data_IF_696351700362
#
_entry.id   IF_696351700362
#
_cell.length_a   1.000
_cell.length_b   1.000
_cell.length_c   1.000
_cell.angle_alpha   90.00
_cell.angle_beta   90.00
_cell.angle_gamma   90.00
#
_symmetry.space_group_name_H-M   'P 1'
#
loop_
_entity.id
_entity.type
_entity.pdbx_description
1 polymer ?
#
# COMPACT_ATOMS: atom_id res chain seq x y z
N UNK A 1 -9.33 3.94 13.28
CA UNK A 1 -8.91 3.77 14.84
C UNK A 1 -10.26 2.24 14.92
N UNK A 2 -11.61 3.18 15.49
CA UNK A 2 -12.34 2.34 16.62
C UNK A 2 -13.30 1.07 15.37
N UNK A 3 -13.04 1.45 14.11
CA UNK A 3 -13.54 0.06 13.29
C UNK A 3 -12.29 -1.10 13.15
N UNK A 4 -11.23 -0.92 13.33
CA UNK A 4 -10.40 -1.89 13.06
C UNK A 4 -10.69 -2.92 13.78
N UNK A 5 -10.59 -2.13 15.81
CA UNK A 5 -10.88 -2.83 16.38
C UNK A 5 -12.16 -3.77 17.37
N UNK A 6 -13.36 -3.18 16.35
CA UNK A 6 -14.73 -3.81 16.48
C UNK A 6 -14.38 -4.80 15.32
N UNK A 7 -13.85 -5.10 14.26
CA UNK A 7 -13.73 -6.33 13.26
C UNK A 7 -12.86 -7.06 13.61
N UNK A 8 -12.03 -6.77 14.62
CA UNK A 8 -11.14 -7.59 15.52
C UNK A 8 -11.66 -8.44 16.22
N UNK A 9 -12.10 -8.02 16.94
CA UNK A 9 -13.35 -8.47 18.26
C UNK A 9 -14.27 -9.00 17.89
N UNK A 10 -15.03 -8.83 16.87
CA UNK A 10 -16.37 -9.82 16.15
C UNK A 10 -15.52 -10.95 15.50
N UNK A 11 -14.59 -11.33 14.67
CA UNK A 11 -13.84 -12.24 14.78
C UNK A 11 -13.66 -12.53 15.45
N UNK A 12 -13.24 -12.33 16.84
CA UNK A 12 -12.44 -13.58 17.88
C UNK A 12 -13.93 -14.10 18.47
N UNK A 13 -14.65 -13.13 18.62
CA UNK A 13 -16.43 -13.63 19.25
C UNK A 13 -16.61 -14.82 18.05
N UNK A 14 -16.86 -14.79 16.41
CA UNK A 14 -16.91 -15.68 15.75
C UNK A 14 -16.22 -17.17 16.08
N UNK A 15 -14.71 -16.93 16.25
CA UNK A 15 -13.85 -17.93 16.42
C UNK A 15 -13.81 -18.61 17.61
N UNK A 16 -14.52 -18.16 18.55
CA UNK A 16 -14.88 -18.47 19.65
C UNK A 16 -16.16 -19.69 19.44
N UNK A 17 -16.76 -19.55 18.52
CA UNK A 17 -17.45 -20.58 18.49
C UNK A 17 -17.24 -21.72 17.69
N UNK A 18 -15.97 -22.13 17.40
CA UNK A 18 -15.49 -22.97 16.64
C UNK A 18 -14.91 -24.22 17.96
N UNK A 19 -14.92 -23.39 19.52
CA UNK A 19 -14.05 -24.27 20.52
C UNK A 19 -15.13 -25.53 20.74
N UNK A 20 -16.34 -25.70 20.55
CA UNK A 20 -16.58 -26.88 20.72
C UNK A 20 -16.59 -28.40 19.46
N UNK A 21 -16.29 -27.76 18.51
CA UNK A 21 -15.97 -28.48 17.40
C UNK A 21 -13.97 -28.47 17.64
N UNK A 22 -13.18 -28.16 17.73
CA UNK A 22 -11.90 -28.39 18.16
C UNK A 22 -11.88 -29.24 19.16
N UNK A 23 -12.79 -29.40 20.29
CA UNK A 23 -12.31 -30.23 21.36
C UNK A 23 -13.04 -31.56 21.10
N UNK A 24 -13.66 -31.39 20.02
CA UNK A 24 -14.93 -33.24 19.58
C UNK A 24 -13.61 -33.42 18.72
N UNK A 25 -12.95 -32.61 17.85
CA UNK A 25 -11.90 -33.55 17.34
C UNK A 25 -10.86 -34.08 17.84
N UNK A 26 -9.97 -33.28 18.69
CA UNK A 26 -9.10 -34.00 20.21
C UNK A 26 -9.51 -34.91 20.43
N UNK A 27 -10.92 -35.61 20.56
CA UNK A 27 -11.06 -36.32 21.17
C UNK A 27 -10.93 -37.46 20.18
N UNK A 28 -11.49 -37.45 19.12
CA UNK A 28 -11.25 -38.27 17.69
C UNK A 28 -9.42 -38.19 17.73
N UNK A 29 -8.81 -37.62 17.36
CA UNK A 29 -7.49 -37.41 16.88
C UNK A 29 -6.42 -38.24 18.27
N UNK A 30 -7.07 -37.80 19.69
CA UNK A 30 -6.40 -38.82 21.02
C UNK A 30 -6.64 -39.99 20.68
N UNK A 31 -7.40 -40.96 20.67
CA UNK A 31 -8.27 -42.01 20.54
C UNK A 31 -7.36 -42.40 19.67
N UNK A 32 -7.42 -42.05 17.91
CA UNK A 32 -6.63 -42.66 17.07
C UNK A 32 -5.37 -42.73 17.31
N UNK A 33 -4.43 -41.76 17.37
CA UNK A 33 -2.67 -41.72 18.07
C UNK A 33 -2.59 -43.56 19.06
N UNK A 34 -3.90 -43.20 20.38
CA UNK A 34 -3.45 -44.30 20.62
C UNK A 34 -3.10 -45.82 20.26
N UNK A 35 -4.26 -46.03 19.00
CA UNK A 35 -4.38 -47.27 18.38
C UNK A 35 -4.94 -48.16 18.92
N UNK A 36 -5.31 -49.53 18.09
CA UNK A 36 -5.95 -50.27 19.55
C UNK A 36 -7.49 -50.65 19.01
N UNK A 37 -8.21 -51.97 19.53
CA UNK A 37 -9.29 -51.93 18.94
C UNK A 37 -10.52 -51.20 18.79
N UNK A 38 -11.42 -51.38 17.03
CA UNK A 38 -11.66 -50.00 17.15
C UNK A 38 -12.64 -50.10 17.45
N UNK A 39 -13.17 -50.97 18.50
CA UNK A 39 -14.85 -51.27 19.03
C UNK A 39 -14.65 -50.56 20.38
N UNK A 40 -13.40 -50.22 21.24
CA UNK A 40 -13.12 -49.96 22.08
C UNK A 40 -12.64 -48.60 22.09
N UNK A 41 -12.41 -47.54 21.20
CA UNK A 41 -11.93 -46.38 20.41
C UNK A 41 -13.57 -46.08 20.37
N UNK A 42 -14.04 -46.67 19.71
CA UNK A 42 -15.23 -45.72 19.89
C UNK A 42 -16.12 -46.10 21.05
N UNK A 43 -16.09 -46.69 21.87
CA UNK A 43 -16.83 -46.76 23.02
C UNK A 43 -16.13 -45.55 24.01
N UNK A 44 -14.74 -45.38 23.67
CA UNK A 44 -14.18 -44.10 24.64
C UNK A 44 -14.37 -42.77 23.60
N UNK A 45 -15.07 -42.68 22.75
CA UNK A 45 -15.15 -41.77 21.42
C UNK A 45 -16.21 -41.01 22.44
N UNK A 46 -17.52 -42.05 22.03
CA UNK A 46 -19.09 -41.54 22.37
C UNK A 46 -18.70 -41.04 24.02
N UNK A 47 -18.48 -41.88 24.50
CA UNK A 47 -18.20 -41.28 26.25
C UNK A 47 -17.68 -39.79 26.22
N UNK A 48 -16.47 -39.31 26.01
CA UNK A 48 -15.52 -38.40 25.88
C UNK A 48 -16.16 -36.89 24.81
N UNK A 49 -17.22 -37.41 23.58
CA UNK A 49 -17.56 -36.72 22.57
C UNK A 49 -18.69 -35.69 23.19
N UNK A 50 -19.94 -36.22 24.27
CA UNK A 50 -20.72 -36.03 24.66
C UNK A 50 -21.03 -34.45 25.00
N UNK A 51 -20.04 -34.40 25.73
CA UNK A 51 -19.89 -32.79 26.42
C UNK A 51 -19.97 -31.51 25.16
N UNK A 52 -18.68 -31.77 24.66
CA UNK A 52 -18.37 -30.59 23.15
C UNK A 52 -19.69 -31.29 22.07
N UNK A 53 -20.45 -32.45 21.86
CA UNK A 53 -21.41 -32.21 20.98
C UNK A 53 -22.37 -31.48 21.71
N UNK A 54 -23.07 -32.05 23.15
CA UNK A 54 -24.15 -30.89 23.49
C UNK A 54 -23.80 -29.61 23.40
N UNK A 55 -23.00 -29.14 23.91
CA UNK A 55 -22.67 -27.77 24.01
C UNK A 55 -22.67 -26.87 22.16
N UNK A 56 -22.12 -27.84 21.33
CA UNK A 56 -22.62 -27.48 19.58
C UNK A 56 -23.93 -27.32 19.41
N UNK A 57 -24.87 -28.23 19.71
CA UNK A 57 -25.90 -28.71 19.28
C UNK A 57 -27.00 -27.44 20.05
N UNK A 58 -26.65 -27.43 21.29
CA UNK A 58 -27.18 -25.92 22.23
C UNK A 58 -27.20 -24.69 21.22
N UNK A 59 -25.88 -24.22 21.23
CA UNK A 59 -25.45 -22.97 20.47
C UNK A 59 -26.10 -22.58 19.17
N UNK A 60 -26.54 -23.93 18.15
CA UNK A 60 -26.77 -24.19 17.51
C UNK A 60 -28.90 -24.05 17.24
N UNK A 61 -29.39 -24.57 18.41
CA UNK A 61 -30.77 -23.97 18.72
C UNK A 61 -31.06 -22.97 18.96
N UNK A 62 -29.82 -22.44 19.83
CA UNK A 62 -30.14 -20.75 19.87
C UNK A 62 -29.84 -19.47 18.80
N UNK A 63 -29.35 -20.26 18.09
CA UNK A 63 -29.21 -19.28 16.63
C UNK A 63 -27.65 -18.51 16.79
N UNK A 64 -26.97 -19.17 17.81
CA UNK A 64 -25.52 -18.38 18.01
C UNK A 64 -24.78 -18.68 16.39
N UNK A 65 -25.01 -19.44 15.40
CA UNK A 65 -24.10 -19.74 14.42
C UNK A 65 -24.65 -19.07 13.27
N UNK A 66 -25.88 -18.54 13.29
CA UNK A 66 -26.25 -17.78 12.10
C UNK A 66 -25.57 -16.85 11.60
N UNK A 67 -25.24 -17.04 10.26
CA UNK A 67 -24.67 -16.36 9.09
C UNK A 67 -23.11 -16.33 9.40
N UNK A 68 -22.69 -17.53 10.36
CA UNK A 68 -21.03 -17.73 10.77
C UNK A 68 -20.83 -19.05 10.18
N UNK A 69 -21.80 -20.18 10.12
CA UNK A 69 -21.50 -21.10 9.60
C UNK A 69 -22.52 -21.20 8.49
N UNK A 70 -21.98 -22.52 7.75
CA UNK A 70 -22.75 -22.89 6.32
C UNK A 70 -24.13 -24.30 6.70
N UNK A 71 -25.25 -24.00 6.79
CA UNK A 71 -26.45 -24.96 6.81
C UNK A 71 -26.10 -26.38 6.47
N UNK A 72 -25.07 -26.54 5.43
CA UNK A 72 -24.70 -28.16 4.69
C UNK A 72 -23.85 -28.10 5.91
N UNK A 73 -22.81 -27.93 6.44
CA UNK A 73 -21.63 -28.26 7.28
C UNK A 73 -22.17 -28.28 8.52
N UNK A 74 -23.14 -27.40 8.71
CA UNK A 74 -23.86 -27.41 10.29
C UNK A 74 -24.78 -28.99 10.22
N UNK A 75 -25.45 -29.54 9.49
CA UNK A 75 -26.18 -30.14 9.28
C UNK A 75 -25.67 -31.57 8.65
N UNK A 76 -24.51 -31.50 7.84
CA UNK A 76 -23.24 -32.61 8.22
C UNK A 76 -22.66 -32.82 9.65
N UNK A 77 -22.28 -32.06 10.47
CA UNK A 77 -21.67 -32.06 11.57
C UNK A 77 -22.74 -32.81 12.63
N UNK A 78 -23.95 -32.09 12.57
CA UNK A 78 -25.22 -32.40 13.32
C UNK A 78 -25.19 -34.09 13.08
N UNK A 79 -25.42 -34.68 11.66
CA UNK A 79 -25.49 -36.11 11.57
C UNK A 79 -24.32 -37.18 11.91
N UNK A 80 -22.98 -36.35 11.68
CA UNK A 80 -21.95 -37.14 12.11
C UNK A 80 -22.22 -37.17 13.95
N UNK A 81 -22.11 -35.91 14.60
CA UNK A 81 -22.35 -36.37 16.37
C UNK A 81 -23.32 -37.62 16.21
N UNK A 82 -24.51 -37.57 15.56
CA UNK A 82 -25.75 -38.52 16.38
C UNK A 82 -25.31 -39.50 15.90
N UNK A 83 -24.80 -39.85 14.64
CA UNK A 83 -24.38 -41.19 14.21
C UNK A 83 -23.34 -41.83 15.26
N UNK A 84 -21.98 -41.02 15.39
CA UNK A 84 -21.01 -41.84 16.40
C UNK A 84 -21.73 -41.66 18.08
N UNK A 85 -22.39 -41.07 18.28
CA UNK A 85 -23.01 -41.09 19.55
C UNK A 85 -24.38 -42.03 19.91
N UNK A 86 -24.33 -43.00 18.55
CA UNK A 86 -25.48 -43.91 18.71
C UNK A 86 -25.08 -45.61 19.74
N UNK A 87 -26.13 -46.02 19.84
CA UNK A 87 -25.24 -47.31 20.80
C UNK A 87 -24.84 -48.37 19.73
N UNK A 88 -24.89 -48.03 18.27
CA UNK A 88 -24.33 -48.66 17.35
C UNK A 88 -23.81 -48.00 16.14
N UNK A 89 -22.83 -47.47 16.47
CA UNK A 89 -22.33 -46.39 15.61
C UNK A 89 -21.83 -46.52 14.11
N UNK A 90 -21.34 -47.34 13.74
CA UNK A 90 -20.93 -48.08 12.62
C UNK A 90 -22.54 -48.21 11.48
N UNK A 91 -23.23 -49.07 12.21
CA UNK A 91 -24.48 -49.07 11.56
C UNK A 91 -25.50 -48.10 11.68
N UNK A 92 -25.47 -47.05 12.83
CA UNK A 92 -26.22 -45.58 12.44
C UNK A 92 -25.26 -44.64 11.15
N UNK A 93 -23.87 -44.70 11.11
CA UNK A 93 -23.18 -44.11 9.77
C UNK A 93 -23.57 -44.90 8.59
N UNK A 94 -23.90 -46.23 8.40
CA UNK A 94 -23.88 -46.66 7.55
C UNK A 94 -25.29 -46.43 6.93
N UNK A 95 -26.39 -46.48 7.37
CA UNK A 95 -27.85 -46.31 7.65
C UNK A 95 -27.81 -44.50 6.98
N UNK A 96 -27.27 -43.62 7.33
CA UNK A 96 -26.91 -42.23 6.97
C UNK A 96 -26.43 -41.59 5.66
N UNK A 97 -25.37 -42.82 5.48
CA UNK A 97 -24.08 -42.35 4.44
C UNK A 97 -24.96 -43.70 2.87
N UNK A 98 -25.21 -44.33 3.43
CA UNK A 98 -25.94 -45.36 2.32
C UNK A 98 -24.63 -46.65 2.27
N UNK A 99 -23.07 -45.92 2.67
CA UNK A 99 -21.67 -46.78 2.07
C UNK A 99 -21.38 -47.72 2.91
N UNK A 100 -21.12 -48.45 2.12
CA UNK A 100 -20.46 -49.73 3.64
C UNK A 100 -19.79 -48.90 4.63
N UNK A 101 -19.84 -49.43 5.71
CA UNK A 101 -19.29 -48.66 6.56
C UNK A 101 -18.39 -49.20 7.34
N UNK A 102 -16.65 -48.75 7.57
CA UNK A 102 -16.00 -49.04 8.49
C UNK A 102 -16.16 -48.35 10.14
N UNK A 103 -15.45 -48.65 11.14
CA UNK A 103 -15.13 -47.32 12.44
C UNK A 103 -14.05 -46.38 11.80
N UNK A 104 -13.04 -46.66 10.75
CA UNK A 104 -11.75 -45.77 9.95
C UNK A 104 -12.90 -44.69 9.96
N UNK A 105 -13.63 -45.08 8.65
CA UNK A 105 -14.15 -44.32 7.53
C UNK A 105 -15.52 -43.29 8.57
N UNK A 106 -16.04 -43.61 9.55
CA UNK A 106 -16.71 -43.06 10.17
C UNK A 106 -15.64 -41.54 10.73
N UNK A 107 -14.68 -42.19 11.49
CA UNK A 107 -13.67 -41.40 12.30
C UNK A 107 -13.12 -40.18 11.57
N UNK A 108 -12.96 -40.68 10.06
CA UNK A 108 -12.44 -40.32 9.16
C UNK A 108 -13.11 -38.89 8.41
N UNK A 109 -14.52 -39.26 7.84
CA UNK A 109 -15.69 -38.30 7.86
C UNK A 109 -16.06 -37.82 8.66
N UNK A 110 -16.29 -37.92 10.56
CA UNK A 110 -16.49 -36.70 11.26
C UNK A 110 -15.16 -35.59 11.24
N UNK A 111 -14.03 -36.28 11.85
CA UNK A 111 -13.04 -35.36 11.48
C UNK A 111 -12.99 -34.26 10.10
N UNK A 112 -13.07 -34.72 9.15
CA UNK A 112 -13.49 -33.98 8.19
C UNK A 112 -14.51 -33.06 8.32
N UNK A 113 -15.56 -33.61 8.64
CA UNK A 113 -16.53 -32.69 8.79
C UNK A 113 -16.63 -31.43 9.75
N UNK A 114 -15.92 -32.02 10.91
CA UNK A 114 -15.55 -31.22 12.55
C UNK A 114 -14.73 -29.71 11.78
N UNK A 115 -13.44 -30.55 10.77
CA UNK A 115 -12.48 -29.58 10.37
C UNK A 115 -12.66 -28.67 9.42
N UNK A 116 -14.20 -29.02 8.79
CA UNK A 116 -14.76 -27.88 8.06
C UNK A 116 -15.61 -26.85 8.65
N UNK A 117 -15.49 -26.88 9.53
CA UNK A 117 -16.50 -26.13 10.67
C UNK A 117 -15.72 -25.08 11.08
N UNK A 118 -14.80 -25.47 11.95
CA UNK A 118 -13.73 -25.01 12.43
C UNK A 118 -13.06 -24.01 11.45
N UNK A 119 -13.07 -24.45 10.37
CA UNK A 119 -11.66 -23.48 9.38
C UNK A 119 -13.19 -22.44 9.09
N UNK A 120 -14.78 -22.80 8.79
CA UNK A 120 -15.32 -21.87 8.31
C UNK A 120 -15.23 -20.94 9.35
N UNK A 121 -15.64 -21.12 10.61
CA UNK A 121 -15.26 -20.06 11.86
C UNK A 121 -14.03 -19.56 12.40
N UNK A 122 -13.07 -19.95 11.90
CA UNK A 122 -12.00 -19.54 11.71
C UNK A 122 -11.54 -18.17 11.07
N UNK A 123 -11.97 -18.93 9.75
CA UNK A 123 -11.66 -17.71 8.58
C UNK A 123 -11.98 -16.36 8.86
N UNK A 124 -12.94 -15.78 8.99
CA UNK A 124 -12.60 -14.38 9.30
C UNK A 124 -11.56 -13.35 10.64
N UNK A 125 -10.93 -14.20 11.62
CA UNK A 125 -9.30 -14.26 11.86
C UNK A 125 -8.62 -13.70 10.71
N UNK A 126 -8.27 -14.88 10.07
CA UNK A 126 -7.86 -14.87 8.84
C UNK A 126 -7.77 -13.29 7.91
N UNK A 127 -8.67 -13.40 7.71
CA UNK A 127 -9.18 -12.84 6.42
C UNK A 127 -8.47 -11.28 6.51
N UNK A 128 -9.28 -10.61 8.37
CA UNK A 128 -8.68 -9.27 9.29
C UNK A 128 -7.37 -9.60 9.30
N UNK A 129 -6.36 -10.57 9.46
CA UNK A 129 -4.71 -10.90 9.35
C UNK A 129 -4.19 -10.52 8.09
N UNK A 130 -4.97 -10.60 6.94
CA UNK A 130 -4.85 -10.41 5.54
C UNK A 130 -4.99 -9.30 5.38
N UNK A 131 -5.89 -8.45 6.10
CA UNK A 131 -6.22 -7.02 5.27
C UNK A 131 -5.34 -5.97 6.11
N UNK A 132 -4.89 -6.85 7.54
CA UNK A 132 -4.05 -5.69 8.22
C UNK A 132 -2.71 -5.86 7.55
N UNK A 133 -2.42 -6.85 7.04
CA UNK A 133 -1.16 -7.41 6.20
C UNK A 133 -0.97 -6.36 4.69
N UNK A 134 -2.24 -6.09 4.39
CA UNK A 134 -2.40 -5.34 2.58
C UNK A 134 -2.68 -4.16 3.08
N UNK A 135 -3.05 -4.08 4.27
CA UNK A 135 -3.04 -2.24 4.70
C UNK A 135 -1.43 -1.74 4.89
N UNK A 136 -0.88 -2.75 5.23
CA UNK A 136 0.31 -2.20 6.11
C UNK A 136 1.53 -2.22 4.58
N UNK A 137 1.78 -3.22 3.90
CA UNK A 137 1.87 -3.38 2.64
C UNK A 137 2.28 -2.37 1.48
N UNK A 138 0.96 -1.67 1.80
CA UNK A 138 0.74 -0.88 0.79
C UNK A 138 1.27 0.61 0.79
N UNK A 139 1.56 0.71 1.84
CA UNK A 139 2.05 2.30 2.66
C UNK A 139 3.65 2.05 2.29
N UNK A 140 4.23 0.77 2.68
CA UNK A 140 5.62 0.78 2.80
C UNK A 140 6.58 0.62 1.97
N UNK A 141 5.92 0.05 0.65
CA UNK A 141 6.76 0.00 -0.56
C UNK A 141 7.34 1.18 -1.59
N UNK A 142 6.35 1.97 -0.90
CA UNK A 142 6.91 3.42 -1.96
C UNK A 142 7.49 4.66 -1.03
N UNK A 143 8.21 3.84 0.10
CA UNK A 143 8.78 4.83 0.69
C UNK A 143 10.33 4.17 1.15
N UNK A 144 10.35 3.19 0.49
CA UNK A 144 11.69 2.70 0.82
C UNK A 144 12.39 2.49 -0.53
N UNK A 145 13.85 3.45 0.28
CA UNK A 145 14.86 3.73 -0.70
C UNK A 145 14.47 5.19 -1.04
N UNK A 146 13.63 6.02 -1.05
CA UNK A 146 13.52 7.78 -0.87
C UNK A 146 14.73 7.89 -0.65
N UNK A 147 15.44 8.11 0.37
CA UNK A 147 16.91 8.28 0.48
C UNK A 147 18.42 7.68 -0.27
N UNK A 148 17.71 6.90 -1.06
CA UNK A 148 18.97 6.10 -2.12
C UNK A 148 18.81 6.43 -3.52
N UNK A 149 17.65 7.19 -4.02
CA UNK A 149 17.66 7.89 -5.20
C UNK A 149 18.83 8.92 -5.35
N UNK A 150 19.46 8.96 -6.49
CA UNK A 150 20.66 9.66 -6.62
C UNK A 150 20.86 11.00 -6.57
N UNK A 151 19.26 11.53 -6.87
CA UNK A 151 18.67 13.15 -6.96
C UNK A 151 18.26 13.56 -5.31
N UNK A 152 18.11 12.39 -4.75
CA UNK A 152 18.28 12.92 -2.99
C UNK A 152 19.28 12.89 -2.57
N UNK A 153 20.37 12.05 -3.05
CA UNK A 153 21.43 11.75 -1.97
C UNK A 153 22.21 13.59 -2.97
N UNK A 154 22.08 13.72 -3.89
CA UNK A 154 22.67 15.24 -4.39
C UNK A 154 22.05 16.22 -3.51
N UNK A 155 21.07 16.32 -3.33
CA UNK A 155 20.35 16.91 -2.09
C UNK A 155 21.00 17.59 -1.04
N UNK A 156 21.01 16.19 -0.58
CA UNK A 156 21.48 16.08 0.89
C UNK A 156 23.10 16.44 0.93
N UNK A 157 23.40 15.95 -0.21
CA UNK A 157 25.21 16.59 -0.37
C UNK A 157 25.41 17.67 -0.89
N UNK A 158 24.21 18.69 -1.23
CA UNK A 158 24.52 19.96 -1.25
C UNK A 158 24.00 20.92 -0.05
N UNK A 159 24.27 19.76 1.39
CA UNK A 159 23.83 20.65 2.86
C UNK A 159 22.62 20.88 2.62
N UNK A 160 21.57 20.09 1.96
CA UNK A 160 20.45 20.34 2.84
C UNK A 160 19.89 19.60 4.12
N UNK A 161 19.81 19.88 5.35
CA UNK A 161 19.15 18.90 6.10
C UNK A 161 18.29 18.57 6.35
N UNK A 162 18.13 17.18 6.58
CA UNK A 162 17.21 15.92 6.25
C UNK A 162 15.73 16.44 7.13
N UNK A 163 15.86 17.31 8.57
CA UNK A 163 14.59 18.12 9.15
C UNK A 163 14.21 19.27 8.21
N UNK A 164 14.63 19.82 7.11
CA UNK A 164 14.10 20.85 6.56
C UNK A 164 13.62 20.40 4.84
N UNK A 165 13.50 19.10 4.83
CA UNK A 165 12.76 18.47 3.62
C UNK A 165 11.09 18.10 3.88
N UNK A 166 9.77 18.61 3.74
CA UNK A 166 8.60 17.55 4.02
C UNK A 166 8.46 16.46 3.33
N UNK A 167 7.72 15.46 3.74
CA UNK A 167 7.42 14.13 3.13
C UNK A 167 7.35 14.46 1.58
N UNK A 168 6.33 15.47 1.19
CA UNK A 168 6.07 15.67 0.35
C UNK A 168 7.26 16.38 -0.79
N UNK A 169 7.99 16.85 -0.34
CA UNK A 169 8.80 17.22 -1.35
C UNK A 169 10.29 16.71 -1.37
N UNK A 170 10.06 16.00 -0.08
CA UNK A 170 11.07 14.72 -0.56
C UNK A 170 10.28 13.09 -2.10
N UNK A 171 9.50 13.26 -1.37
CA UNK A 171 8.71 12.22 -2.57
C UNK A 171 8.43 12.70 -3.74
N UNK A 172 8.34 13.73 -4.14
CA UNK A 172 8.58 14.56 -5.63
C UNK A 172 9.82 14.50 -6.23
N UNK A 173 10.75 15.18 -5.21
CA UNK A 173 12.33 15.34 -5.72
C UNK A 173 13.09 13.27 -6.00
N UNK A 174 12.04 12.34 -5.33
CA UNK A 174 12.37 11.23 -5.59
C UNK A 174 12.04 10.68 -6.48
N UNK A 175 10.48 10.79 -7.26
CA UNK A 175 9.88 10.93 -8.17
C UNK A 175 10.67 11.56 -9.79
N UNK A 176 11.31 12.53 -9.29
CA UNK A 176 12.17 12.70 -10.65
C UNK A 176 13.30 12.50 -11.13
N UNK A 177 13.83 11.68 -10.05
CA UNK A 177 15.27 10.88 -10.33
C UNK A 177 15.26 10.42 -11.79
N UNK A 178 14.25 9.46 -11.72
CA UNK A 178 14.13 8.56 -13.32
C UNK A 178 14.41 9.26 -14.75
N UNK A 179 14.21 11.01 -14.59
CA UNK A 179 14.03 12.18 -15.40
C UNK A 179 15.31 12.72 -15.73
N UNK A 180 16.19 12.49 -14.51
CA UNK A 180 17.53 13.22 -14.27
C UNK A 180 18.80 12.23 -14.75
N UNK A 181 19.37 12.72 -15.76
CA UNK A 181 20.96 11.98 -16.58
C UNK A 181 21.93 12.20 -15.15
N UNK A 182 21.47 13.84 -15.02
CA UNK A 182 22.65 14.14 -13.82
C UNK A 182 22.88 15.11 -13.00
N UNK A 183 23.17 15.41 -12.08
CA UNK A 183 23.12 16.54 -11.46
C UNK A 183 24.48 17.11 -11.68
N UNK A 184 24.69 18.64 -12.32
CA UNK A 184 25.92 19.05 -12.40
C UNK A 184 26.12 20.63 -12.20
N UNK A 185 25.59 20.43 -10.71
CA UNK A 185 25.80 21.73 -9.23
C UNK A 185 24.75 21.61 -8.80
N UNK A 186 24.32 22.75 -7.91
CA UNK A 186 23.87 23.50 -6.90
C UNK A 186 24.21 24.44 -6.42
N UNK A 187 23.04 25.49 -6.36
CA UNK A 187 23.33 27.04 -5.10
C UNK A 187 22.14 26.73 -3.82
N UNK A 188 23.05 26.89 -2.74
CA UNK A 188 21.72 27.00 -1.63
C UNK A 188 21.64 28.28 -1.34
N UNK A 189 20.55 28.95 -1.09
CA UNK A 189 19.83 29.84 -0.81
C UNK A 189 19.03 30.07 0.77
N UNK A 190 19.59 31.05 1.66
CA UNK A 190 19.02 30.80 2.50
C UNK A 190 18.13 32.50 2.33
N UNK A 191 16.99 32.34 3.20
CA UNK A 191 15.74 33.38 3.09
C UNK A 191 15.36 33.74 4.47
N UNK A 192 14.86 35.39 4.55
CA UNK A 192 14.59 35.67 5.92
C UNK A 192 13.60 36.66 5.78
N UNK A 193 13.09 37.20 6.27
CA UNK A 193 11.91 38.23 6.24
C UNK A 193 10.56 37.32 6.27
N UNK A 194 9.69 38.61 6.10
CA UNK A 194 7.93 37.99 5.76
C UNK A 194 7.97 37.29 4.32
N UNK A 195 7.66 36.28 3.42
CA UNK A 195 7.64 36.15 2.08
C UNK A 195 5.67 36.13 1.84
N UNK A 196 5.21 36.28 2.49
CA UNK A 196 3.80 36.83 2.24
C UNK A 196 3.49 38.31 2.05
N UNK A 197 4.17 38.68 3.22
CA UNK A 197 3.95 40.61 2.88
C UNK A 197 5.60 40.81 2.14
N UNK A 198 6.02 40.03 1.47
CA UNK A 198 6.83 40.48 0.10
C UNK A 198 8.13 41.28 0.47
N UNK A 199 8.41 41.20 2.28
CA UNK A 199 9.66 42.15 2.45
C UNK A 199 10.86 41.07 2.72
N UNK A 200 10.83 39.67 2.27
CA UNK A 200 11.77 38.41 2.15
C UNK A 200 12.78 38.83 1.19
N UNK A 201 14.36 37.85 2.01
CA UNK A 201 15.45 38.55 1.29
C UNK A 201 15.33 37.01 1.04
N UNK A 202 16.76 37.04 0.32
CA UNK A 202 17.52 35.67 -0.16
C UNK A 202 19.10 36.13 -0.74
N UNK A 203 19.61 35.03 0.13
CA UNK A 203 21.34 35.40 0.03
C UNK A 203 21.72 33.62 -0.10
N UNK A 204 22.55 34.12 -0.95
CA UNK A 204 23.74 32.78 -1.13
C UNK A 204 24.30 32.04 -0.17
N UNK A 205 24.40 30.76 0.57
CA UNK A 205 24.99 30.05 1.59
C UNK A 205 26.25 28.93 1.18
N UNK A 206 25.81 28.40 -0.41
CA UNK A 206 26.61 27.70 -0.36
C UNK A 206 26.29 27.36 -2.32
N UNK A 207 27.43 26.70 -2.70
CA UNK A 207 27.28 26.95 -3.96
C UNK A 207 28.25 25.33 -4.54
N UNK A 208 27.90 24.41 -5.57
CA UNK A 208 29.04 23.58 -6.01
C UNK A 208 28.74 23.45 -7.16
N UNK A 209 29.68 22.63 -7.90
CA UNK A 209 29.52 22.43 -9.39
C UNK A 209 29.95 23.56 -10.44
N UNK A 210 28.84 23.05 -11.23
CA UNK A 210 29.14 24.68 -12.26
C UNK A 210 28.77 25.57 -11.54
N UNK A 211 27.97 25.84 -10.59
CA UNK A 211 27.31 27.38 -10.36
C UNK A 211 28.15 28.07 -9.63
N UNK A 212 29.37 27.46 -9.19
CA UNK A 212 30.51 28.05 -8.66
C UNK A 212 30.90 29.18 -9.31
N UNK A 213 31.10 29.12 -10.91
CA UNK A 213 31.53 29.98 -12.16
C UNK A 213 30.32 30.48 -12.81
N UNK A 214 29.32 30.91 -12.06
CA UNK A 214 28.12 31.60 -12.39
C UNK A 214 27.50 32.56 -11.74
N UNK A 215 27.49 34.06 -12.80
CA UNK A 215 27.19 35.17 -12.27
C UNK A 215 25.32 35.14 -11.33
N UNK A 216 25.41 35.19 -10.22
CA UNK A 216 23.86 35.11 -9.57
C UNK A 216 23.18 36.61 -9.17
N UNK A 217 21.83 36.73 -9.60
CA UNK A 217 21.22 38.05 -9.35
C UNK A 217 21.16 38.60 -7.99
N UNK A 218 21.30 37.32 -7.41
CA UNK A 218 21.30 37.50 -5.95
C UNK A 218 22.54 38.22 -5.73
N UNK A 219 23.09 38.58 -5.83
CA UNK A 219 24.96 39.70 -5.30
C UNK A 219 24.39 40.66 -5.54
N UNK A 220 23.73 41.25 -6.51
CA UNK A 220 23.31 42.42 -6.85
C UNK A 220 22.04 42.95 -6.09
N UNK A 221 21.09 42.18 -5.93
CA UNK A 221 19.70 42.10 -5.72
C UNK A 221 19.05 40.96 -5.38
N UNK A 222 18.82 41.67 -3.65
CA UNK A 222 18.67 40.65 -2.27
C UNK A 222 17.42 40.36 -2.50
N UNK A 223 16.15 40.92 -3.20
CA UNK A 223 15.40 41.07 -2.87
C UNK A 223 14.28 39.48 -3.56
N UNK A 224 13.83 38.92 -3.03
CA UNK A 224 12.94 37.59 -2.57
C UNK A 224 11.88 38.27 -3.86
N UNK A 225 12.05 37.62 -5.12
CA UNK A 225 11.15 37.60 -6.28
C UNK A 225 10.59 36.77 -7.27
N UNK A 226 9.97 36.38 -8.10
CA UNK A 226 9.44 36.06 -9.32
C UNK A 226 9.47 34.06 -8.88
N UNK A 227 10.35 33.80 -9.97
CA UNK A 227 10.07 31.97 -9.88
C UNK A 227 10.61 31.37 -8.23
N UNK A 228 11.50 31.86 -7.94
CA UNK A 228 12.36 32.03 -6.12
C UNK A 228 11.44 31.96 -5.29
N UNK A 229 10.43 33.27 -5.30
CA UNK A 229 9.23 33.56 -4.25
C UNK A 229 8.23 32.69 -4.71
N UNK A 230 7.99 32.20 -5.57
CA UNK A 230 6.74 31.28 -5.64
C UNK A 230 6.92 29.86 -5.14
N UNK A 231 8.25 29.42 -5.46
CA UNK A 231 8.46 28.32 -4.42
C UNK A 231 8.73 28.23 -3.13
N UNK A 232 9.22 29.66 -2.96
CA UNK A 232 9.19 29.49 -1.02
C UNK A 232 8.09 29.97 -0.86
N UNK A 233 6.84 30.34 -1.58
CA UNK A 233 5.28 30.43 -0.95
C UNK A 233 4.46 29.35 -1.01
N UNK A 234 4.65 28.86 -2.18
CA UNK A 234 3.83 27.40 -2.36
C UNK A 234 4.21 26.41 -1.26
N UNK A 235 5.34 26.43 -0.97
CA UNK A 235 6.25 25.38 -0.82
C UNK A 235 6.31 23.81 -1.93
N UNK A 236 6.69 24.20 -2.58
CA UNK A 236 6.42 23.08 -3.86
C UNK A 236 7.75 23.16 -4.53
N UNK A 237 7.96 22.20 -5.15
CA UNK A 237 9.59 21.83 -5.93
C UNK A 237 9.09 22.26 -7.25
N UNK A 238 9.64 23.52 -7.76
CA UNK A 238 9.84 23.12 -9.27
C UNK A 238 10.87 22.70 -10.16
N UNK A 239 10.34 22.39 -11.03
CA UNK A 239 11.26 22.34 -12.42
C UNK A 239 11.24 23.33 -13.07
N UNK A 240 12.01 23.81 -13.56
CA UNK A 240 12.46 25.24 -14.37
C UNK A 240 13.77 24.93 -15.69
N UNK A 241 12.96 26.15 -16.39
CA UNK A 241 14.62 26.54 -17.82
C UNK A 241 14.94 27.61 -17.38
N UNK A 242 15.91 28.40 -16.96
CA UNK A 242 16.60 29.30 -16.95
C UNK A 242 16.14 30.42 -17.92
N UNK A 243 15.30 31.42 -18.14
CA UNK A 243 15.20 32.33 -18.75
C UNK A 243 16.81 33.11 -19.85
N UNK A 244 17.64 33.36 -18.72
CA UNK A 244 18.81 34.09 -19.32
C UNK A 244 19.76 32.79 -19.97
N UNK A 245 20.17 32.02 -19.73
CA UNK A 245 20.93 30.52 -19.80
C UNK A 245 20.64 29.23 -20.09
N UNK A 246 19.15 29.11 -20.63
CA UNK A 246 18.62 27.86 -20.81
C UNK A 246 18.54 26.91 -19.98
N UNK A 247 19.55 26.78 -18.95
CA UNK A 247 19.81 25.74 -17.99
C UNK A 247 18.66 25.22 -17.61
N UNK A 248 18.33 23.93 -17.09
CA UNK A 248 17.40 22.89 -16.79
C UNK A 248 18.24 22.81 -15.25
N UNK A 249 16.81 23.23 -14.38
CA UNK A 249 17.19 23.43 -12.66
C UNK A 249 15.84 23.05 -11.70
N UNK A 250 15.89 21.90 -11.32
CA UNK A 250 14.97 21.84 -9.94
C UNK A 250 15.11 22.50 -8.69
N UNK A 251 14.38 23.13 -8.57
CA UNK A 251 14.32 24.44 -7.16
C UNK A 251 13.57 23.44 -6.00
N UNK A 252 14.26 23.25 -4.88
CA UNK A 252 13.52 22.32 -3.84
C UNK A 252 13.51 23.40 -2.32
N UNK A 253 12.28 23.74 -1.77
CA UNK A 253 12.53 24.42 -0.67
C UNK A 253 12.51 23.84 0.57
N UNK A 254 13.22 24.60 1.50
CA UNK A 254 13.60 24.03 2.50
C UNK A 254 12.90 24.42 4.12
N UNK A 255 12.29 23.51 4.47
CA UNK A 255 11.46 24.46 5.46
C UNK A 255 11.36 24.11 7.10
N UNK A 256 11.25 25.07 7.93
CA UNK A 256 11.47 24.98 9.40
C UNK A 256 9.98 25.67 10.12
N UNK A 257 9.28 24.68 10.74
CA UNK A 257 8.09 25.12 11.44
C UNK A 257 7.08 25.69 10.56
N UNK A 258 6.87 25.10 9.47
CA UNK A 258 5.48 25.24 8.40
C UNK A 258 6.32 26.75 7.60
N UNK A 259 7.54 27.36 7.88
CA UNK A 259 8.13 28.28 7.33
C UNK A 259 9.07 28.06 6.15
N UNK A 260 8.91 28.45 4.77
CA UNK A 260 10.30 28.44 4.00
C UNK A 260 11.80 29.11 4.50
N UNK A 261 12.40 28.61 5.26
CA UNK A 261 14.23 28.99 5.47
C UNK A 261 14.81 29.04 4.52
N UNK A 262 14.85 28.26 3.22
CA UNK A 262 16.07 28.64 2.58
C UNK A 262 15.24 27.62 0.76
N UNK A 263 15.60 27.62 -0.16
CA UNK A 263 15.59 26.94 -1.47
C UNK A 263 16.95 26.63 -1.64
N UNK A 264 17.19 25.24 -2.34
CA UNK A 264 18.31 24.52 -2.74
C UNK A 264 17.79 24.43 -4.22
N UNK A 265 18.79 25.01 -5.51
CA UNK A 265 18.73 24.97 -6.65
C UNK A 265 19.52 23.69 -7.20
N UNK A 266 19.18 22.73 -7.55
CA UNK A 266 19.86 21.71 -8.08
C UNK A 266 19.93 21.73 -9.91
N UNK A 267 21.10 22.34 -10.64
CA UNK A 267 21.63 22.28 -12.04
C UNK A 267 21.65 20.64 -12.51
N UNK A 268 20.42 20.53 -13.52
CA UNK A 268 20.42 19.12 -13.51
C UNK A 268 20.33 19.03 -15.47
N UNK A 269 20.79 17.78 -15.45
CA UNK A 269 20.87 17.48 -16.82
C UNK A 269 19.46 16.35 -16.85
N UNK A 270 18.65 16.20 -17.70
CA UNK A 270 17.57 15.16 -17.95
C UNK A 270 18.25 14.34 -19.14
N UNK A 271 17.89 13.28 -18.86
CA UNK A 271 17.25 12.55 -20.16
C UNK A 271 16.85 12.65 -21.13
N UNK A 272 16.81 12.94 -22.44
CA UNK A 272 16.47 13.58 -24.06
C UNK A 272 15.32 12.81 -24.03
N UNK A 273 15.18 11.60 -23.89
CA UNK A 273 13.53 11.06 -23.65
C UNK A 273 13.94 9.26 -22.85
N UNK A 274 12.18 9.20 -22.52
CA UNK A 274 11.99 8.18 -21.42
C UNK A 274 11.32 6.97 -22.15
N UNK A 275 11.27 6.16 -21.91
CA UNK A 275 10.68 5.14 -22.47
C UNK A 275 8.64 5.55 -21.33
N UNK A 276 7.46 5.04 -22.34
CA UNK A 276 6.33 6.05 -21.66
C UNK A 276 5.78 5.61 -20.54
N UNK A 277 6.01 4.49 -19.97
CA UNK A 277 6.23 4.12 -19.20
C UNK A 277 6.58 4.47 -17.73
N UNK A 278 7.93 4.54 -17.72
CA UNK A 278 8.63 5.18 -17.07
C UNK A 278 8.51 6.82 -17.15
N UNK A 279 8.35 8.13 -17.97
CA UNK A 279 7.87 9.12 -18.17
C UNK A 279 6.85 8.83 -17.38
N UNK A 280 5.45 8.53 -17.45
CA UNK A 280 4.22 8.64 -16.73
C UNK A 280 4.39 8.61 -15.29
N UNK A 281 5.55 7.17 -14.98
CA UNK A 281 5.22 7.38 -13.29
C UNK A 281 5.92 9.48 -12.95
N UNK A 282 7.01 9.48 -13.76
CA UNK A 282 7.62 10.38 -13.27
C UNK A 282 6.62 11.70 -13.23
N UNK A 283 5.90 11.69 -14.46
CA UNK A 283 4.56 13.09 -14.23
C UNK A 283 3.64 12.84 -13.20
N UNK A 284 3.31 11.31 -12.91
CA UNK A 284 2.38 11.40 -11.85
C UNK A 284 2.73 11.89 -10.37
N UNK A 285 4.42 11.71 -10.30
CA UNK A 285 4.98 11.84 -8.96
C UNK A 285 5.15 13.50 -9.00
N UNK A 286 4.97 14.12 -10.41
CA UNK A 286 5.23 15.58 -10.28
C UNK A 286 4.25 16.69 -10.59
N UNK A 287 3.70 17.53 -9.42
CA UNK A 287 2.83 17.72 -9.90
C UNK A 287 1.54 17.55 -10.21
N UNK A 288 0.95 16.81 -10.13
CA UNK A 288 -0.22 15.80 -10.87
C UNK A 288 -0.07 16.39 -12.59
N UNK A 289 0.80 15.92 -13.18
CA UNK A 289 1.02 16.99 -14.54
C UNK A 289 0.45 15.80 -15.39
N UNK A 290 0.73 14.88 -15.10
CA UNK A 290 -0.07 13.23 -16.26
C UNK A 290 -1.78 13.37 -16.11
N UNK A 291 -1.77 13.33 -14.93
CA UNK A 291 -3.78 13.93 -15.38
C UNK A 291 -4.49 15.05 -15.87
N UNK A 292 -3.19 15.95 -15.72
CA UNK A 292 -3.94 17.38 -16.14
C UNK A 292 -3.46 17.06 -17.78
N UNK A 293 -2.62 16.20 -17.91
CA UNK A 293 -2.40 16.21 -19.54
C UNK A 293 -3.02 15.41 -20.24
N UNK A 294 -3.71 14.60 -19.60
CA UNK A 294 -4.66 12.91 -20.06
C UNK A 294 -5.72 14.28 -20.13
N UNK A 295 -6.46 15.16 -18.84
CA UNK A 295 -8.11 15.77 -19.22
C UNK A 295 -7.67 16.58 -20.05
N UNK A 296 -6.24 17.68 -20.54
CA UNK A 296 -6.71 18.38 -21.44
C UNK A 296 -6.56 17.86 -22.75
N UNK A 297 -5.74 16.71 -23.26
CA UNK A 297 -5.80 15.97 -24.59
C UNK A 297 -7.01 15.25 -24.64
N UNK A 298 -7.76 14.55 -23.89
CA UNK A 298 -8.56 14.13 -23.89
C UNK A 298 -9.55 15.21 -24.94
N UNK A 299 -9.64 16.58 -23.57
CA UNK A 299 -11.11 17.45 -24.08
C UNK A 299 -11.00 17.79 -25.77
N UNK A 300 -9.95 17.82 -26.16
CA UNK A 300 -9.54 18.42 -27.53
C UNK A 300 -9.45 17.15 -28.65
N UNK A 301 -8.90 15.81 -28.41
CA UNK A 301 -8.26 14.92 -29.29
C UNK A 301 -9.38 13.85 -28.91
N UNK A 302 -10.14 13.47 -28.02
CA UNK A 302 -10.98 12.55 -28.08
C UNK A 302 -10.45 11.81 -27.08
N UNK A 303 -9.31 11.13 -27.46
CA UNK A 303 -8.77 10.35 -26.46
C UNK A 303 -6.79 10.71 -26.29
N UNK A 304 -6.22 9.45 -25.14
CA UNK A 304 -4.77 10.05 -25.05
C UNK A 304 -3.90 8.65 -25.59
N UNK A 305 -3.14 8.94 -26.10
CA UNK A 305 -1.97 8.16 -27.15
C UNK A 305 -0.59 8.03 -25.73
N UNK A 306 -1.17 7.27 -24.79
CA UNK A 306 0.25 6.97 -24.19
C UNK A 306 1.19 6.39 -24.48
N UNK A 307 2.02 6.17 -25.72
CA UNK A 307 3.09 5.96 -26.36
C UNK A 307 3.60 7.01 -26.98
N UNK A 308 3.15 8.12 -27.18
CA UNK A 308 3.52 9.55 -27.50
C UNK A 308 4.57 10.55 -26.66
N UNK A 309 4.67 9.99 -24.68
CA UNK A 309 5.04 10.29 -23.85
C UNK A 309 7.04 9.54 -24.38
N UNK A 310 6.58 8.64 -24.71
CA UNK A 310 8.69 8.42 -25.26
C UNK A 310 8.69 9.03 -26.76
N UNK A 311 7.99 10.47 -27.04
CA UNK A 311 8.35 10.79 -28.71
C UNK A 311 8.52 12.05 -28.25
N UNK A 312 8.28 12.63 -26.98
CA UNK A 312 8.47 14.45 -26.66
C UNK A 312 9.81 14.14 -25.48
N UNK A 313 10.41 15.04 -25.34
CA UNK A 313 11.45 15.79 -24.39
C UNK A 313 11.21 15.50 -23.53
N UNK A 314 12.02 14.94 -22.27
CA UNK A 314 11.77 15.15 -20.90
C UNK A 314 11.28 16.53 -20.31
N UNK A 315 12.41 17.29 -20.73
CA UNK A 315 12.68 18.33 -20.33
C UNK A 315 11.23 19.07 -20.50
N UNK A 316 10.63 18.87 -22.38
CA UNK A 316 9.36 19.77 -21.96
C UNK A 316 8.06 19.15 -21.63
N UNK A 317 8.16 17.57 -21.56
CA UNK A 317 7.22 17.88 -20.62
C UNK A 317 7.43 17.88 -18.83
N UNK A 318 7.95 18.26 -18.57
CA UNK A 318 8.49 18.74 -17.48
C UNK A 318 8.25 20.22 -17.11
N UNK A 319 8.44 20.94 -17.72
CA UNK A 319 8.67 22.22 -17.73
C UNK A 319 7.69 23.02 -18.60
N UNK A 320 7.08 22.80 -19.91
CA UNK A 320 6.19 23.18 -20.41
C UNK A 320 4.64 23.55 -19.92
N UNK A 321 3.73 25.03 -20.29
CA UNK A 321 2.68 24.66 -20.08
C UNK A 321 1.98 23.45 -20.36
N UNK A 322 0.77 23.04 -19.60
CA UNK A 322 0.16 21.36 -20.13
C UNK A 322 -0.27 22.10 -21.59
N UNK A 323 -0.93 22.92 -21.74
CA UNK A 323 -1.97 23.58 -23.19
C UNK A 323 -0.62 23.28 -24.28
N UNK A 324 0.58 23.82 -24.23
CA UNK A 324 1.71 24.07 -25.30
C UNK A 324 2.27 21.78 -25.05
N UNK A 325 2.49 21.23 -23.79
CA UNK A 325 2.66 20.22 -23.86
C UNK A 325 1.47 19.27 -24.52
N UNK A 326 0.38 19.68 -25.46
CA UNK A 326 -0.79 19.20 -25.27
C UNK A 326 -1.09 19.10 -26.72
N UNK A 327 -0.45 20.04 -27.17
CA UNK A 327 -0.11 20.24 -29.08
C UNK A 327 0.76 19.18 -29.14
N UNK A 328 1.53 18.24 -28.59
CA UNK A 328 1.91 17.44 -29.41
C UNK A 328 1.09 15.91 -29.47
N UNK A 329 0.38 15.79 -29.01
CA UNK A 329 -0.58 15.27 -28.82
C UNK A 329 -1.78 15.19 -30.36
N UNK A 330 -1.93 16.48 -30.84
CA UNK A 330 -2.62 16.61 -32.08
C UNK A 330 -1.81 15.93 -33.41
N UNK A 331 -2.90 15.42 -34.47
CA UNK A 331 -2.50 14.59 -35.51
C UNK A 331 -1.38 16.12 -35.90
N UNK A 332 -0.62 14.93 -37.02
CA UNK A 332 0.03 15.94 -37.97
C UNK A 332 -0.98 16.06 -39.18
N UNK A 333 -0.86 17.83 -39.58
CA UNK A 333 -1.66 17.88 -40.74
C UNK A 333 -1.18 17.37 -42.14
#
# INVERSE_FOLDING_TARGET
>A
MVGHLFGYEAALAIDALARPLREAREVVEHAVERGGDANKLLEKIRTELGAPATRFTDALATGNYDGNLEASTAVRIVTMLRDTLASDPVQAYQRSSGKIASPELLLDDLTSALTRGVDELTRPVDAIKHQAKTVTVGISRSDEGLFDRKLVKSLLEAGVARERLSYRVLKIVADLDAAVSAVTGFTRYQIEGDIAGGSATIAIVDRGGMSKNLTSRVDRNSQLVGTKRRVASDQEVLVARGRSDNRTVIMVPETKGGQTTGITLLHVMFHDRLPATAMRAVLQGYDRRYDRLVDWVTETEGSFREDRLAEVSVADLLILPISDMADHWRPTK
#
